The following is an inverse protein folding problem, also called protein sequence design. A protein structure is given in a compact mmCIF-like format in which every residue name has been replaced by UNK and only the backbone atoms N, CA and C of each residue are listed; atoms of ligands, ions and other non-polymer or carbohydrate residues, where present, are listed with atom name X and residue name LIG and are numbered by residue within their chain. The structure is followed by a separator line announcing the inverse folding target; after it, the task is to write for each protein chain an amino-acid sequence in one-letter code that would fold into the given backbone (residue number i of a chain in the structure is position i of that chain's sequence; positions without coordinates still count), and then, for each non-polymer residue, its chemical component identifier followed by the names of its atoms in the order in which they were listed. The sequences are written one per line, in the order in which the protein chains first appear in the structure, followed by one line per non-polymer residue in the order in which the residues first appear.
data_IF_442375036969
#
_entry.id   IF_442375036969
#
_cell.length_a   1.000
_cell.length_b   1.000
_cell.length_c   1.000
_cell.angle_alpha   90.00
_cell.angle_beta   90.00
_cell.angle_gamma   90.00
#
_symmetry.space_group_name_H-M   'P 1'
#
loop_
_entity.id
_entity.type
_entity.pdbx_description
1 polymer ?
#
# COMPACT_ATOMS: atom_id res chain seq x y z
N UNK A 1 12.99 7.26 30.23
CA UNK A 1 11.61 6.34 29.57
C UNK A 1 10.98 7.36 28.28
N UNK A 2 11.27 7.02 27.33
CA UNK A 2 10.48 7.38 26.10
C UNK A 2 9.23 6.80 26.27
N UNK A 3 8.51 7.77 26.57
CA UNK A 3 6.68 7.35 26.27
C UNK A 3 6.29 6.82 25.10
N UNK A 4 5.92 5.50 24.91
CA UNK A 4 5.78 5.30 23.69
C UNK A 4 4.51 5.63 23.17
N UNK A 5 4.38 6.42 22.44
CA UNK A 5 3.03 6.74 21.33
C UNK A 5 2.68 5.62 21.32
N UNK A 6 1.20 6.23 21.56
CA UNK A 6 0.17 4.88 21.87
C UNK A 6 -0.29 5.54 20.20
N UNK A 7 -0.19 4.52 19.52
CA UNK A 7 -0.81 5.13 17.50
C UNK A 7 -1.88 4.55 17.50
N UNK A 8 -2.91 5.09 16.85
CA UNK A 8 -4.22 4.65 15.90
C UNK A 8 -3.95 3.35 15.18
N UNK A 9 -2.92 3.54 15.08
CA UNK A 9 -2.55 2.41 13.49
C UNK A 9 -2.01 1.28 14.39
N UNK A 10 -1.64 0.99 15.58
CA UNK A 10 -1.92 -0.15 16.13
C UNK A 10 -2.57 -1.40 16.63
N UNK A 11 -4.07 0.04 16.60
CA UNK A 11 -5.33 -1.09 16.26
C UNK A 11 -5.42 -1.91 15.51
N UNK A 12 -4.62 -1.76 14.29
CA UNK A 12 -4.91 -2.31 13.15
C UNK A 12 -4.50 -3.22 12.16
N UNK A 13 -2.93 -2.61 12.73
CA UNK A 13 -1.50 -3.27 11.97
C UNK A 13 -0.65 -3.42 13.08
N UNK A 14 -0.25 -4.86 13.53
CA UNK A 14 0.47 -4.96 14.38
C UNK A 14 2.23 -4.75 14.05
N UNK A 15 2.25 -3.72 13.95
CA UNK A 15 3.64 -2.54 13.01
C UNK A 15 4.84 -3.17 13.80
N UNK A 16 4.58 -3.17 14.79
CA UNK A 16 6.19 -3.97 16.27
C UNK A 16 6.40 -5.65 15.61
N UNK A 17 5.47 -6.09 15.50
CA UNK A 17 6.05 -7.66 15.24
C UNK A 17 5.60 -7.60 13.36
N UNK A 18 5.71 -6.95 12.58
CA UNK A 18 5.21 -6.92 11.04
C UNK A 18 6.91 -6.59 11.13
N UNK A 19 7.43 -5.28 11.37
CA UNK A 19 8.77 -4.53 10.90
C UNK A 19 9.94 -4.58 12.26
N UNK A 20 9.62 -4.34 13.18
CA UNK A 20 10.28 -4.65 14.44
C UNK A 20 11.66 -5.27 14.58
N UNK A 21 11.74 -6.68 13.76
CA UNK A 21 12.53 -7.40 13.56
C UNK A 21 13.89 -6.30 12.08
N UNK A 22 12.97 -6.32 11.24
CA UNK A 22 13.86 -5.46 9.68
C UNK A 22 14.62 -3.67 10.11
N UNK A 23 13.59 -3.12 11.06
CA UNK A 23 14.19 -1.69 11.82
C UNK A 23 15.53 -1.89 12.49
N UNK A 24 15.31 -3.03 13.76
CA UNK A 24 16.76 -3.40 13.77
C UNK A 24 17.26 -4.10 13.46
N UNK A 25 17.73 -4.94 12.83
CA UNK A 25 18.41 -5.38 11.40
C UNK A 25 19.14 -5.56 10.65
N UNK A 26 18.22 -4.19 9.99
CA UNK A 26 18.21 -3.26 8.71
C UNK A 26 17.83 -1.98 8.55
N UNK A 27 19.31 -0.95 9.06
CA UNK A 27 18.89 0.40 9.38
C UNK A 27 18.60 0.97 7.65
N UNK A 28 18.69 1.00 7.40
CA UNK A 28 18.49 1.50 5.57
C UNK A 28 16.85 1.46 5.67
N UNK A 29 16.31 0.47 5.45
CA UNK A 29 15.06 0.22 5.70
C UNK A 29 14.38 1.03 6.72
N UNK A 30 14.88 0.28 7.93
CA UNK A 30 14.38 0.71 9.51
C UNK A 30 13.71 2.53 9.49
N UNK A 31 14.44 3.38 9.00
CA UNK A 31 14.63 4.72 8.97
C UNK A 31 13.27 4.93 8.17
N UNK A 32 12.90 4.41 6.66
CA UNK A 32 11.82 4.45 5.82
C UNK A 32 10.61 4.07 6.44
N UNK A 33 10.94 2.81 7.35
CA UNK A 33 9.66 2.14 7.92
C UNK A 33 8.66 2.76 8.89
N UNK A 34 9.63 3.64 9.95
CA UNK A 34 9.74 4.52 10.78
C UNK A 34 9.02 6.06 10.49
N UNK A 35 9.54 6.46 9.30
CA UNK A 35 8.48 7.43 8.13
C UNK A 35 7.48 7.20 8.14
N UNK A 36 7.32 5.67 7.19
CA UNK A 36 5.80 5.01 7.04
C UNK A 36 5.04 5.19 7.67
N UNK A 37 5.87 4.56 9.75
CA UNK A 37 4.67 4.49 10.55
C UNK A 37 4.11 5.99 11.08
N UNK A 38 4.91 7.04 11.28
CA UNK A 38 4.28 8.11 11.18
C UNK A 38 3.24 9.04 10.13
N UNK A 39 3.53 8.34 9.03
CA UNK A 39 2.13 8.95 7.49
C UNK A 39 1.07 7.82 7.85
N UNK A 40 1.32 6.58 7.91
CA UNK A 40 0.02 5.70 7.81
C UNK A 40 -0.66 6.27 9.60
N UNK A 41 -0.25 6.57 10.46
CA UNK A 41 -0.83 6.88 12.11
C UNK A 41 -1.78 7.92 11.27
N UNK A 42 -1.41 9.13 10.69
CA UNK A 42 -1.62 10.02 10.34
C UNK A 42 -3.03 9.93 9.51
N UNK A 43 -3.02 9.24 8.61
CA UNK A 43 -3.56 8.43 7.38
C UNK A 43 -5.15 7.17 8.08
N UNK A 44 -4.52 6.67 9.46
CA UNK A 44 -5.31 5.75 10.19
C UNK A 44 -6.53 7.15 10.85
N UNK A 45 -5.61 7.95 11.28
CA UNK A 45 -6.78 9.12 12.44
C UNK A 45 -7.90 9.70 10.73
N UNK A 46 -6.95 10.29 9.84
CA UNK A 46 -8.45 10.53 9.04
C UNK A 46 -9.50 9.61 8.50
N UNK A 47 -8.94 8.27 8.46
CA UNK A 47 -9.78 7.35 8.39
C UNK A 47 -11.03 6.66 9.06
N UNK A 48 -10.66 7.05 10.52
CA UNK A 48 -11.39 7.10 11.80
C UNK A 48 -12.28 7.94 11.65
N UNK A 49 -12.00 9.32 11.48
CA UNK A 49 -12.85 10.70 11.43
C UNK A 49 -14.16 10.59 10.18
N UNK A 50 -13.94 9.92 9.46
CA UNK A 50 -14.78 8.88 8.43
C UNK A 50 -15.80 7.78 8.02
N UNK A 51 -14.82 6.73 8.46
CA UNK A 51 -15.57 5.74 7.95
C UNK A 51 -15.62 4.70 9.49
N UNK A 52 -16.42 4.05 9.00
CA UNK A 52 -16.02 2.56 10.14
C UNK A 52 -15.03 1.46 10.21
N UNK A 53 -14.58 0.57 11.23
CA UNK A 53 -13.57 0.18 11.71
C UNK A 53 -12.97 -0.80 10.43
N UNK A 54 -14.03 -1.33 9.84
CA UNK A 54 -13.81 -2.60 8.45
C UNK A 54 -13.20 -1.67 7.52
N UNK A 55 -13.69 -0.32 7.07
CA UNK A 55 -13.23 0.29 6.30
C UNK A 55 -12.13 0.68 6.33
N UNK A 56 -11.92 1.54 7.35
CA UNK A 56 -10.40 1.70 8.01
C UNK A 56 -9.28 0.77 7.69
N UNK A 57 -9.73 -0.62 8.31
CA UNK A 57 -8.90 -1.74 8.33
C UNK A 57 -8.52 -1.99 7.04
N UNK A 58 -9.60 -2.22 5.68
CA UNK A 58 -9.06 -1.99 4.63
C UNK A 58 -8.35 -1.29 3.79
N UNK A 59 -9.16 -0.28 4.06
CA UNK A 59 -8.01 0.90 3.20
C UNK A 59 -6.29 1.10 3.61
N UNK A 60 -6.65 0.90 5.09
CA UNK A 60 -5.01 0.96 5.70
C UNK A 60 -4.03 -0.19 5.59
N UNK A 61 -4.29 -1.41 5.17
CA UNK A 61 -3.86 -2.56 5.29
C UNK A 61 -3.29 -2.38 3.31
N UNK A 62 -4.14 -1.86 2.53
CA UNK A 62 -3.83 -1.90 1.29
C UNK A 62 -3.07 -0.66 0.69
N UNK A 63 -2.64 0.43 1.94
CA UNK A 63 -1.85 1.33 1.75
C UNK A 63 -0.40 0.89 2.28
N UNK A 64 -0.29 -0.02 3.52
CA UNK A 64 0.86 0.15 4.15
C UNK A 64 0.95 -1.09 3.16
N UNK A 65 0.80 -2.13 2.89
CA UNK A 65 1.57 -2.86 1.78
C UNK A 65 2.11 -2.43 0.29
N UNK A 66 1.59 -1.45 0.09
CA UNK A 66 2.07 -0.12 -1.01
C UNK A 66 3.36 0.44 -0.35
N UNK A 67 3.65 0.93 0.75
CA UNK A 67 4.56 2.01 1.17
C UNK A 67 5.55 1.01 1.98
N UNK A 68 5.21 -0.31 2.66
CA UNK A 68 6.06 -0.68 3.62
C UNK A 68 6.66 -1.91 2.87
N UNK A 69 5.78 -3.37 2.60
CA UNK A 69 6.17 -4.40 1.32
C UNK A 69 6.90 -3.92 0.20
N UNK A 70 6.47 -2.71 -0.53
CA UNK A 70 6.76 -2.62 -2.13
C UNK A 70 8.11 -1.44 -1.65
N UNK A 71 7.24 -0.40 -1.95
CA UNK A 71 8.23 0.93 -1.57
C UNK A 71 9.34 0.97 -0.81
N UNK A 72 9.02 0.44 0.43
CA UNK A 72 10.30 0.47 1.47
C UNK A 72 11.14 -0.62 1.30
N UNK A 73 10.57 -2.06 1.49
CA UNK A 73 11.50 -3.14 1.44
C UNK A 73 12.10 -3.90 0.16
N UNK A 74 11.36 -3.29 -1.11
CA UNK A 74 11.50 -3.95 -2.28
C UNK A 74 12.46 -3.15 -3.15
N UNK A 75 12.02 -1.41 -2.95
CA UNK A 75 12.82 -0.18 -3.84
C UNK A 75 13.81 0.57 -2.81
N UNK A 76 13.51 0.51 -1.48
CA UNK A 76 14.26 2.00 -0.61
C UNK A 76 13.67 2.89 -0.59
N UNK A 77 12.63 3.30 -0.96
CA UNK A 77 11.65 4.23 -1.32
C UNK A 77 10.93 4.67 -0.07
N UNK A 78 10.78 5.55 -0.41
CA UNK A 78 9.71 6.37 0.52
C UNK A 78 8.16 7.27 0.15
N UNK A 79 7.47 7.26 0.90
CA UNK A 79 6.37 7.90 0.70
C UNK A 79 6.48 9.20 -0.24
N UNK A 80 7.46 9.78 -0.46
CA UNK A 80 7.54 11.14 -1.55
C UNK A 80 8.04 10.43 -2.65
N UNK A 81 8.59 9.17 -3.09
CA UNK A 81 8.74 8.90 -4.41
C UNK A 81 7.44 8.01 -4.53
N UNK A 82 6.42 8.16 -3.81
CA UNK A 82 5.26 6.68 -3.85
C UNK A 82 4.19 7.49 -5.32
N UNK A 83 4.39 8.58 -5.22
CA UNK A 83 3.70 9.44 -6.31
C UNK A 83 4.16 8.89 -8.21
N UNK A 84 5.38 8.67 -8.06
CA UNK A 84 5.97 7.98 -9.45
C UNK A 84 5.51 6.83 -9.89
N UNK A 85 5.18 7.48 -11.63
CA UNK A 85 4.64 6.30 -12.36
C UNK A 85 5.12 4.87 -12.54
N UNK A 86 6.41 4.65 -12.45
CA UNK A 86 6.95 3.47 -12.80
C UNK A 86 6.70 2.54 -11.36
N UNK A 87 6.81 3.37 -10.25
CA UNK A 87 6.35 2.89 -8.91
C UNK A 87 4.88 2.13 -8.77
N UNK A 88 4.39 3.01 -9.44
CA UNK A 88 2.90 2.62 -9.19
C UNK A 88 2.16 1.33 -10.45
N UNK A 89 2.60 1.67 -11.79
CA UNK A 89 3.10 0.40 -13.08
C UNK A 89 3.58 -0.97 -11.86
N UNK A 90 4.50 -0.65 -11.53
CA UNK A 90 5.09 -1.43 -10.73
C UNK A 90 4.51 -2.23 -9.34
N UNK A 91 3.98 -2.27 -8.76
CA UNK A 91 3.56 -2.36 -8.09
C UNK A 91 1.98 -2.89 -8.55
N UNK A 92 0.99 -2.51 -9.11
CA UNK A 92 0.21 -2.96 -10.14
C UNK A 92 -0.21 -4.55 -10.53
N UNK A 93 1.20 -4.41 -10.88
CA UNK A 93 1.89 -5.78 -12.09
C UNK A 93 2.27 -6.60 -10.97
N UNK A 94 2.67 -6.29 -9.80
CA UNK A 94 3.36 -7.41 -9.04
C UNK A 94 2.59 -7.89 -7.66
N UNK A 95 1.27 -6.87 -7.52
CA UNK A 95 0.04 -7.68 -6.83
C UNK A 95 -0.63 -8.55 -7.23
N UNK A 96 -0.99 -9.51 -8.26
CA UNK A 96 -1.51 -10.93 -8.35
C UNK A 96 -0.69 -11.58 -8.02
N UNK A 97 0.25 -11.39 -8.02
CA UNK A 97 1.59 -12.89 -7.61
C UNK A 97 2.21 -12.68 -6.34
N UNK A 98 1.71 -11.95 -5.63
CA UNK A 98 2.25 -11.51 -4.09
C UNK A 98 1.53 -11.54 -3.20
N UNK A 99 0.08 -10.88 -3.77
CA UNK A 99 -1.41 -11.09 -2.43
C UNK A 99 -2.16 -11.58 -2.92
N UNK A 100 -2.31 -12.62 -2.16
CA UNK A 100 -2.89 -13.67 -1.90
C UNK A 100 -4.44 -13.52 -1.94
N UNK A 101 -5.58 -14.04 -2.66
CA UNK A 101 -6.70 -14.22 -2.59
C UNK A 101 -7.03 -12.08 -2.89
N UNK A 102 -5.85 -11.78 -3.84
CA UNK A 102 -6.52 -10.12 -4.39
C UNK A 102 -7.31 -10.56 -5.70
N UNK A 103 -8.39 -9.85 -5.61
CA UNK A 103 -8.97 -9.51 -6.91
C UNK A 103 -9.23 -8.10 -7.87
N UNK A 104 -10.54 -8.04 -8.41
CA UNK A 104 -10.39 -6.71 -9.40
C UNK A 104 -11.32 -5.66 -8.05
N UNK A 105 -11.72 -6.02 -7.49
CA UNK A 105 -11.67 -5.25 -6.31
C UNK A 105 -11.02 -4.61 -5.06
N UNK A 106 -9.93 -5.60 -4.66
CA UNK A 106 -8.93 -5.48 -4.32
C UNK A 106 -8.04 -4.41 -4.86
N UNK A 107 -8.02 -4.26 -6.23
CA UNK A 107 -7.39 -2.88 -6.97
C UNK A 107 -8.09 -1.76 -7.20
N UNK A 108 -9.24 -1.76 -7.28
CA UNK A 108 -9.90 -0.30 -6.84
C UNK A 108 -10.21 -0.19 -5.45
N UNK A 109 -9.57 -0.59 -4.39
CA UNK A 109 -10.09 -0.85 -2.86
C UNK A 109 -8.39 0.01 -3.01
N UNK A 110 -7.33 -0.51 -3.34
CA UNK A 110 -5.76 -0.04 -3.47
C UNK A 110 -5.95 1.33 -3.99
N UNK A 111 -6.34 1.78 -5.19
CA UNK A 111 -6.38 2.60 -5.56
C UNK A 111 -7.33 3.76 -4.83
N UNK A 112 -8.43 3.58 -4.09
CA UNK A 112 -9.27 4.42 -3.46
C UNK A 112 -8.30 4.74 -1.95
N UNK A 113 -7.83 3.59 -1.59
CA UNK A 113 -6.81 4.03 -0.34
C UNK A 113 -5.34 4.94 -0.92
N UNK A 114 -5.12 4.77 -2.06
CA UNK A 114 -3.30 5.45 -2.13
C UNK A 114 -4.51 6.63 -2.47
N UNK A 115 -5.38 7.46 -3.29
CA UNK A 115 -5.60 8.50 -3.84
C UNK A 115 -6.48 9.30 -2.57
N UNK A 116 -6.56 8.81 -1.35
CA UNK A 116 -6.92 9.32 -0.15
C UNK A 116 -5.51 9.75 0.79
N UNK A 117 -4.39 8.99 0.80
CA UNK A 117 -3.25 8.74 1.42
C UNK A 117 -2.52 10.09 0.72
N UNK A 118 -2.07 10.13 -1.07
CA UNK A 118 -1.24 10.89 -1.48
C UNK A 118 -2.56 12.15 -1.38
N UNK A 119 -3.87 12.68 -1.38
CA UNK A 119 -4.18 13.76 -0.55
C UNK A 119 -4.01 14.40 0.29
N UNK A 120 -3.99 13.53 1.51
CA UNK A 120 -3.07 13.88 2.74
C UNK A 120 -1.80 14.56 2.31
N UNK A 121 -0.58 13.39 1.67
CA UNK A 121 0.20 13.77 1.88
C UNK A 121 1.00 14.98 1.06
N UNK A 122 -0.05 15.34 0.22
CA UNK A 122 -0.50 16.80 -0.73
C UNK A 122 -0.71 17.56 0.54
N UNK A 123 -1.59 17.67 1.33
CA UNK A 123 -2.29 18.43 2.20
C UNK A 123 -1.00 18.49 3.35
N UNK A 124 -0.22 17.80 3.60
CA UNK A 124 1.27 17.70 4.70
C UNK A 124 2.15 18.26 4.06
N UNK A 125 2.20 18.60 2.80
CA UNK A 125 3.19 18.82 1.96
C UNK A 125 4.65 17.97 1.58
N UNK A 126 4.41 16.90 1.81
CA UNK A 126 5.35 15.98 1.87
C UNK A 126 5.70 15.52 -0.18
N UNK A 127 4.45 15.57 -0.65
CA UNK A 127 4.55 15.97 -2.01
C UNK A 127 3.68 17.00 -2.49
N UNK A 128 4.25 17.70 -4.12
CA UNK A 128 3.86 18.67 -4.45
C UNK A 128 2.33 18.54 -5.40
N UNK A 129 1.84 19.18 -5.78
CA UNK A 129 0.68 19.48 -6.24
C UNK A 129 0.67 18.39 -7.71
N UNK A 130 1.77 19.05 -8.78
CA UNK A 130 1.83 17.89 -9.47
C UNK A 130 2.47 16.70 -9.71
N UNK A 131 3.04 16.41 -8.70
CA UNK A 131 3.05 15.29 -8.70
C UNK A 131 1.50 14.04 -8.06
N UNK A 132 0.67 14.71 -6.92
CA UNK A 132 -0.74 14.47 -7.31
C UNK A 132 -1.64 14.24 -8.52
N UNK A 133 -1.27 15.58 -9.14
CA UNK A 133 -2.41 15.39 -10.84
C UNK A 133 -1.69 14.55 -11.76
N UNK A 134 -0.41 14.46 -11.89
CA UNK A 134 0.05 12.93 -12.49
C UNK A 134 -0.14 11.86 -11.72
N UNK A 135 -0.12 11.47 -10.46
CA UNK A 135 -0.59 10.01 -9.85
C UNK A 135 -2.03 10.07 -10.38
N UNK A 136 -3.00 11.26 -10.41
CA UNK A 136 -4.39 10.86 -10.61
C UNK A 136 -4.46 10.49 -12.28
N UNK A 137 -3.77 11.00 -13.01
CA UNK A 137 -3.90 11.26 -14.76
C UNK A 137 -3.24 9.75 -15.11
N UNK A 138 -2.35 9.09 -14.29
CA UNK A 138 -1.97 7.80 -14.22
C UNK A 138 -2.87 6.68 -13.68
N UNK A 139 -3.38 6.66 -12.83
CA UNK A 139 -4.81 6.11 -12.41
C UNK A 139 -6.00 5.88 -13.43
N UNK A 140 -5.92 7.08 -14.11
CA UNK A 140 -7.42 7.46 -14.93
C UNK A 140 -7.09 6.80 -16.38
N UNK A 141 -5.78 6.69 -16.79
CA UNK A 141 -5.01 5.73 -17.88
C UNK A 141 -4.60 4.24 -17.66
N UNK A 142 -4.36 3.78 -16.70
CA UNK A 142 -3.77 2.83 -16.05
C UNK A 142 -4.24 1.93 -15.56
N UNK A 143 -5.83 2.18 -14.38
CA UNK A 143 -6.92 1.50 -13.94
C UNK A 143 -7.43 0.87 -14.39
N UNK A 144 -7.60 0.53 -15.83
CA UNK A 144 -8.32 -0.77 -16.69
C UNK A 144 -7.47 -2.03 -16.50
N UNK A 145 -6.36 -1.41 -17.37
CA UNK A 145 -5.38 -2.64 -17.47
C UNK A 145 -4.73 -2.92 -16.22
N UNK A 146 -4.68 -2.89 -14.76
CA UNK A 146 -4.68 -3.21 -13.78
C UNK A 146 -5.20 -3.74 -13.46
N UNK A 147 -6.45 -3.97 -13.64
CA UNK A 147 -7.96 -4.84 -13.58
C UNK A 147 -8.10 -5.99 -13.91
N UNK A 148 -7.59 -5.85 -15.64
CA UNK A 148 -7.35 -6.72 -16.77
C UNK A 148 -6.60 -7.78 -16.11
N UNK A 149 -4.95 -7.00 -16.02
CA UNK A 149 -3.90 -8.07 -15.21
C UNK A 149 -4.56 -8.90 -14.31
N UNK A 150 -5.11 -7.89 -13.20
CA UNK A 150 -5.33 -9.16 -12.13
C UNK A 150 -6.30 -10.26 -12.64
N UNK A 151 -7.85 -9.74 -13.12
CA UNK A 151 -8.41 -10.97 -13.98
C UNK A 151 -7.56 -12.03 -14.64
N UNK A 152 -6.57 -11.80 -15.19
CA UNK A 152 -6.08 -12.53 -16.23
C UNK A 152 -5.25 -13.56 -15.28
N UNK A 153 -4.05 -13.30 -14.26
CA UNK A 153 -4.22 -14.25 -13.00
C UNK A 153 -5.01 -14.79 -12.50
N UNK A 154 -5.56 -14.28 -12.27
CA UNK A 154 -6.82 -15.50 -11.40
C UNK A 154 -7.46 -16.39 -11.90
N UNK A 155 -7.92 -15.94 -13.56
CA UNK A 155 -8.52 -16.80 -14.20
C UNK A 155 -7.69 -17.73 -14.64
N UNK A 156 -6.02 -17.79 -14.29
CA UNK A 156 -4.90 -18.62 -15.02
C UNK A 156 -4.77 -19.91 -13.77
N UNK A 157 -4.99 -19.73 -12.48
CA UNK A 157 -5.02 -20.20 -11.47
C UNK A 157 -6.39 -21.79 -11.46
N UNK A 158 -7.56 -20.89 -12.09
CA UNK A 158 -8.54 -22.26 -12.27
C UNK A 158 -8.49 -23.35 -13.52
N UNK A 159 -7.64 -23.08 -14.43
CA UNK A 159 -7.22 -24.21 -15.28
C UNK A 159 -6.16 -25.18 -14.63
N UNK A 160 -5.58 -25.54 -13.55
CA UNK A 160 -4.58 -26.45 -13.47
C UNK A 160 -5.83 -27.81 -12.95
N UNK A 161 -6.28 -27.57 -13.64
CA UNK A 161 -7.00 -29.60 -13.71
C UNK A 161 -6.10 -30.42 -14.02
N UNK A 162 -5.01 -30.47 -14.85
CA UNK A 162 -3.96 -31.23 -15.03
C UNK A 162 -2.62 -31.67 -14.59
N UNK A 163 -3.42 -33.17 -14.73
CA UNK A 163 -2.46 -33.94 -14.02
C UNK A 163 -1.84 -34.31 -12.14
N UNK A 164 -2.62 -34.55 -11.62
CA UNK A 164 -2.41 -36.27 -10.55
C UNK A 164 -2.96 -37.01 -11.12
N UNK A 165 -2.43 -37.79 -11.99
CA UNK A 165 -2.73 -39.27 -12.32
C UNK A 165 -1.01 -40.44 -11.92
N UNK A 166 -1.04 -40.56 -10.21
CA UNK A 166 0.06 -41.08 -10.24
C UNK A 166 -0.19 -42.50 -9.14
#
# INVERSE_FOLDING_TARGET
MAKFKNYHLDKYIDFEDNYGPIIEDSPEFGQILLDNKDCLEMFTRELEAKFTEKTVRKHLSNVEVYLNDFLALRLGEGPGEGCDVDNLNSFFSWMPSHLMYSDESTVKDTIAGLKRFFKLMLDKGVIEKVEYQEFLEMVKDNKEYWLEEMAQFNNFDDDSDFFFDY
#
